data_IF_504768258021
#
_entry.id   IF_504768258021
#
_cell.length_a   1.000
_cell.length_b   1.000
_cell.length_c   1.000
_cell.angle_alpha   90.00
_cell.angle_beta   90.00
_cell.angle_gamma   90.00
#
_symmetry.space_group_name_H-M   'P 1'
#
loop_
_entity.id
_entity.type
_entity.pdbx_description
1 polymer ?
#
# COMPACT_ATOMS: atom_id res chain seq x y z
N UNK A 1 -9.84 8.01 56.16
CA UNK A 1 -9.72 6.34 55.81
C UNK A 1 -7.98 6.57 55.55
N UNK A 2 -7.44 6.31 56.24
CA UNK A 2 -5.82 6.10 56.69
C UNK A 2 -5.07 4.75 55.55
N UNK A 3 -4.75 5.94 54.61
CA UNK A 3 -4.28 3.98 53.63
C UNK A 3 -2.56 3.28 54.48
N UNK A 4 -2.63 2.26 54.66
CA UNK A 4 -2.03 1.40 55.43
C UNK A 4 -0.46 2.27 55.11
N UNK A 5 0.81 2.28 55.39
CA UNK A 5 2.04 2.16 55.14
C UNK A 5 2.54 1.11 54.10
N UNK A 6 3.01 1.37 53.42
CA UNK A 6 4.07 0.13 52.98
C UNK A 6 5.60 0.02 54.02
N UNK A 7 5.53 -0.54 55.21
CA UNK A 7 6.75 -1.06 55.88
C UNK A 7 7.36 -1.92 54.58
N UNK A 8 7.25 -2.69 54.41
CA UNK A 8 7.94 -4.23 53.73
C UNK A 8 8.32 -3.53 52.28
N UNK A 9 8.35 -2.59 51.86
CA UNK A 9 8.82 -2.23 50.58
C UNK A 9 10.27 -1.73 50.99
N UNK A 10 10.05 -1.16 51.81
CA UNK A 10 11.68 -0.36 51.99
C UNK A 10 12.73 -1.09 52.42
N UNK A 11 12.16 -2.43 53.17
CA UNK A 11 13.34 -3.59 53.99
C UNK A 11 13.59 -3.87 52.55
N UNK A 12 12.74 -4.59 51.77
CA UNK A 12 13.04 -5.71 50.56
C UNK A 12 14.20 -4.35 49.64
N UNK A 13 13.96 -3.16 49.41
CA UNK A 13 14.61 -2.45 48.59
C UNK A 13 16.11 -2.10 49.43
N UNK A 14 16.23 -2.19 50.58
CA UNK A 14 17.04 -1.87 51.24
C UNK A 14 18.44 -2.88 51.67
N UNK A 15 17.96 -4.10 50.99
CA UNK A 15 18.46 -5.28 51.09
C UNK A 15 19.17 -5.49 49.90
N UNK A 16 18.86 -5.03 48.41
CA UNK A 16 19.14 -5.45 47.45
C UNK A 16 18.79 -6.50 47.12
N UNK A 17 18.16 -7.75 47.38
CA UNK A 17 17.50 -8.65 47.15
C UNK A 17 16.31 -8.68 45.65
N UNK A 18 17.06 -8.57 44.93
CA UNK A 18 16.40 -8.93 43.94
C UNK A 18 15.87 -9.86 43.11
N UNK A 19 16.57 -11.28 43.88
CA UNK A 19 16.45 -12.56 43.58
C UNK A 19 14.99 -13.45 43.64
N UNK A 20 14.38 -12.40 43.97
CA UNK A 20 12.96 -12.89 44.84
C UNK A 20 12.10 -12.19 44.00
N UNK A 21 10.95 -13.03 42.74
CA UNK A 21 10.17 -12.81 42.08
C UNK A 21 8.52 -12.23 42.99
N UNK A 22 9.01 -13.34 44.12
CA UNK A 22 7.57 -13.23 44.85
C UNK A 22 7.56 -11.75 45.58
N UNK A 23 8.26 -11.08 46.12
CA UNK A 23 8.13 -10.06 46.88
C UNK A 23 8.22 -8.57 46.36
N UNK A 24 8.26 -8.55 44.68
CA UNK A 24 8.48 -7.29 43.38
C UNK A 24 7.12 -6.94 43.57
N UNK A 25 6.43 -5.41 43.70
CA UNK A 25 5.36 -5.11 43.82
C UNK A 25 4.79 -5.43 42.20
N UNK A 26 3.46 -5.46 42.51
CA UNK A 26 2.92 -5.62 40.70
C UNK A 26 2.84 -4.42 40.73
N UNK A 27 3.74 -4.14 39.58
CA UNK A 27 3.86 -2.84 38.34
C UNK A 27 2.47 -2.26 38.64
N UNK A 28 1.61 -3.01 38.07
CA UNK A 28 -0.12 -2.45 37.77
C UNK A 28 -0.82 -1.55 38.86
N UNK A 29 -0.24 -1.79 40.11
CA UNK A 29 -0.48 -1.00 41.50
C UNK A 29 0.41 -0.51 41.61
N UNK A 30 1.77 -0.36 41.39
CA UNK A 30 2.29 0.40 42.36
C UNK A 30 2.05 2.07 42.27
N UNK A 31 2.10 2.80 42.99
CA UNK A 31 1.77 3.97 42.84
C UNK A 31 3.15 4.84 42.44
N UNK A 32 3.11 6.28 41.73
CA UNK A 32 3.90 7.29 41.37
C UNK A 32 5.06 7.45 42.27
N UNK A 33 4.73 7.88 43.35
CA UNK A 33 6.27 7.35 44.65
C UNK A 33 7.11 6.17 44.35
N UNK A 34 6.67 5.80 44.16
CA UNK A 34 7.29 4.13 44.20
C UNK A 34 8.21 4.13 43.36
N UNK A 35 7.53 4.42 41.64
CA UNK A 35 8.72 4.24 40.84
C UNK A 35 9.52 5.44 40.98
N UNK A 36 9.14 7.18 41.39
CA UNK A 36 10.21 7.46 42.09
C UNK A 36 11.34 7.48 42.85
N UNK A 37 10.75 6.47 43.98
CA UNK A 37 12.20 5.95 44.87
C UNK A 37 12.58 5.27 43.82
N UNK A 38 12.43 4.38 42.98
CA UNK A 38 13.36 3.49 42.38
C UNK A 38 13.98 4.04 41.05
N UNK A 39 13.41 5.22 40.45
CA UNK A 39 13.85 5.33 39.27
C UNK A 39 15.40 6.32 39.60
N UNK A 40 15.04 7.34 41.06
CA UNK A 40 15.95 8.35 41.31
C UNK A 40 17.07 7.55 42.45
N UNK A 41 17.52 6.02 42.33
CA UNK A 41 18.18 5.34 43.33
C UNK A 41 19.28 5.55 42.82
N UNK A 42 20.31 5.77 43.72
CA UNK A 42 21.49 5.59 43.53
C UNK A 42 22.10 4.33 42.91
N UNK A 43 21.36 3.21 43.70
CA UNK A 43 21.98 1.65 42.93
C UNK A 43 21.77 1.61 41.40
N UNK A 44 22.28 1.17 40.64
CA UNK A 44 21.97 1.03 39.23
C UNK A 44 20.88 -0.43 38.83
N UNK A 45 21.18 -0.98 39.98
CA UNK A 45 20.18 -2.28 39.70
C UNK A 45 18.60 -2.12 40.20
N UNK A 46 18.60 -0.94 40.84
CA UNK A 46 17.13 -0.77 41.58
C UNK A 46 16.79 0.63 40.77
N UNK A 47 17.66 1.26 40.09
CA UNK A 47 16.81 2.28 38.92
C UNK A 47 16.61 1.45 37.46
N UNK A 48 17.50 0.34 37.10
CA UNK A 48 16.96 -0.59 35.91
C UNK A 48 15.58 -1.48 36.52
N UNK A 49 15.40 -1.93 37.44
CA UNK A 49 14.34 -2.27 37.72
C UNK A 49 12.84 -1.30 38.08
N UNK A 50 13.06 -0.20 38.26
CA UNK A 50 12.38 0.85 38.31
C UNK A 50 11.56 0.98 37.15
N UNK A 51 12.72 0.90 35.95
CA UNK A 51 12.40 1.48 34.51
C UNK A 51 11.52 0.32 34.05
N UNK A 52 12.32 -0.90 34.35
CA UNK A 52 11.26 -2.29 33.88
C UNK A 52 9.72 -1.92 34.67
N UNK A 53 9.65 -2.22 35.29
CA UNK A 53 8.34 -1.83 36.21
C UNK A 53 7.33 -0.71 35.69
N UNK A 54 8.45 0.69 35.45
CA UNK A 54 7.33 1.25 35.01
C UNK A 54 6.95 0.84 33.35
N UNK A 55 7.70 0.45 32.71
CA UNK A 55 7.71 0.29 31.00
C UNK A 55 6.38 -0.86 31.41
N UNK A 56 6.39 -1.65 32.34
CA UNK A 56 5.07 -3.13 32.64
C UNK A 56 3.75 -2.22 33.19
N UNK A 57 3.77 -1.72 34.07
CA UNK A 57 2.47 -0.21 33.85
C UNK A 57 1.94 0.17 32.79
N UNK A 58 2.76 0.94 31.67
CA UNK A 58 2.73 1.73 30.96
C UNK A 58 1.86 0.36 29.79
N UNK A 59 3.09 -0.52 29.50
CA UNK A 59 2.24 -1.38 28.51
C UNK A 59 1.15 -1.81 28.61
N UNK A 60 1.04 -2.16 30.46
CA UNK A 60 -0.30 -2.79 30.76
C UNK A 60 -1.70 -1.92 30.33
N UNK A 61 -1.53 -0.60 29.64
CA UNK A 61 -2.55 0.31 29.46
C UNK A 61 -3.66 0.63 31.25
N UNK A 62 -3.16 0.52 31.99
CA UNK A 62 -3.36 1.04 33.07
C UNK A 62 -2.68 2.39 33.81
N UNK A 63 -2.18 3.08 32.73
CA UNK A 63 -2.07 4.67 32.60
C UNK A 63 -3.11 5.24 33.56
N UNK A 64 -3.78 5.47 34.73
CA UNK A 64 -4.73 6.45 35.26
C UNK A 64 -5.23 7.30 34.03
N UNK A 65 -5.49 8.54 34.54
CA UNK A 65 -6.28 9.66 33.79
C UNK A 65 -5.03 10.38 33.32
N UNK A 66 -4.82 11.51 32.11
CA UNK A 66 -3.62 12.13 31.59
C UNK A 66 -2.84 12.77 32.96
N UNK A 67 -3.25 12.56 34.22
CA UNK A 67 -2.33 13.36 35.12
C UNK A 67 -1.19 12.62 35.77
N UNK A 68 -2.08 11.34 35.66
CA UNK A 68 -0.86 10.08 36.09
C UNK A 68 -0.05 9.92 35.15
N UNK A 69 -0.47 9.81 33.94
CA UNK A 69 0.19 9.86 32.65
C UNK A 69 1.41 10.69 32.66
N UNK A 70 1.07 11.93 33.01
CA UNK A 70 2.02 13.12 33.20
C UNK A 70 2.76 12.90 34.05
N UNK A 71 2.65 12.66 35.57
CA UNK A 71 3.55 12.51 37.03
C UNK A 71 4.24 11.15 36.11
N UNK A 72 3.92 9.94 35.82
CA UNK A 72 4.93 9.13 35.62
C UNK A 72 5.92 9.15 34.44
N UNK A 73 5.63 10.40 32.97
CA UNK A 73 6.04 10.59 32.06
C UNK A 73 7.63 11.58 32.97
N UNK A 74 7.38 12.36 33.98
CA UNK A 74 8.16 13.10 34.70
C UNK A 74 8.84 12.87 35.49
N UNK A 75 8.66 11.04 35.58
CA UNK A 75 9.75 10.53 36.52
C UNK A 75 11.03 9.88 35.22
N UNK A 76 10.63 10.06 33.87
CA UNK A 76 11.66 9.62 33.49
C UNK A 76 12.85 10.47 33.65
N UNK A 77 14.49 9.91 33.32
CA UNK A 77 15.60 10.40 34.04
C UNK A 77 16.15 11.41 32.41
N UNK A 78 16.83 12.02 32.66
CA UNK A 78 17.14 12.78 31.96
C UNK A 78 18.73 12.50 31.28
N UNK A 79 18.93 11.37 31.48
CA UNK A 79 20.34 11.25 31.30
C UNK A 79 20.42 9.25 31.22
N UNK A 80 20.91 9.43 29.82
CA UNK A 80 21.18 8.01 29.62
C UNK A 80 22.46 7.24 30.61
N UNK A 81 22.06 6.74 31.51
CA UNK A 81 22.93 5.82 32.26
C UNK A 81 22.88 4.28 32.28
N UNK A 82 24.13 3.82 32.92
CA UNK A 82 23.58 2.41 32.83
C UNK A 82 23.74 1.30 31.77
N UNK A 83 23.93 -0.25 32.23
CA UNK A 83 23.83 -0.94 30.99
C UNK A 83 22.90 -0.64 29.80
N UNK A 84 22.91 -1.13 28.65
CA UNK A 84 22.62 -1.17 27.26
C UNK A 84 20.78 -1.78 27.58
N UNK A 85 20.66 -2.43 28.29
CA UNK A 85 19.85 -3.20 28.51
C UNK A 85 18.24 -1.66 28.89
N UNK A 86 18.97 -1.05 30.29
CA UNK A 86 18.32 0.35 30.92
C UNK A 86 17.68 1.34 29.64
N UNK A 87 19.11 1.69 29.20
CA UNK A 87 19.51 2.31 27.76
C UNK A 87 18.12 2.53 26.54
N UNK A 88 17.81 0.85 26.55
CA UNK A 88 16.61 0.58 25.53
C UNK A 88 15.29 0.66 26.51
N UNK A 89 15.04 0.37 27.65
CA UNK A 89 13.85 0.33 28.20
C UNK A 89 13.59 1.97 28.70
N UNK A 90 14.41 2.87 28.64
CA UNK A 90 14.18 3.98 28.50
C UNK A 90 14.00 4.62 27.33
N UNK A 91 14.25 4.33 26.35
CA UNK A 91 13.86 4.54 25.10
C UNK A 91 12.78 4.17 24.54
N UNK A 92 11.72 3.08 25.07
CA UNK A 92 10.45 2.35 24.85
C UNK A 92 9.79 3.20 25.49
N UNK A 93 10.02 3.94 26.80
CA UNK A 93 9.32 4.76 27.56
C UNK A 93 9.33 6.37 27.23
N UNK A 94 10.07 6.38 26.49
CA UNK A 94 10.40 7.61 26.04
C UNK A 94 9.20 7.71 24.58
N UNK A 95 9.42 6.90 23.97
CA UNK A 95 8.34 6.18 22.91
C UNK A 95 6.61 6.72 23.21
N UNK A 96 6.75 5.92 24.36
CA UNK A 96 5.07 6.58 24.94
C UNK A 96 4.76 6.96 25.71
N UNK A 97 5.78 7.87 26.70
CA UNK A 97 5.29 9.11 27.29
C UNK A 97 5.69 10.23 26.97
N UNK A 98 6.85 10.23 25.98
CA UNK A 98 7.14 11.58 25.64
C UNK A 98 6.02 12.52 25.09
N UNK A 99 4.89 12.27 24.84
CA UNK A 99 3.44 13.57 24.66
C UNK A 99 3.16 13.89 25.55
N UNK A 100 3.60 13.51 26.72
CA UNK A 100 3.29 13.64 28.17
C UNK A 100 4.30 14.80 28.68
N UNK A 101 5.86 15.01 28.38
CA UNK A 101 7.09 15.17 28.69
C UNK A 101 7.21 16.89 28.67
N UNK A 102 5.98 17.74 28.59
CA UNK A 102 6.02 19.04 27.87
C UNK A 102 7.01 20.06 28.82
N UNK A 103 8.18 20.71 28.08
CA UNK A 103 9.19 21.37 28.86
C UNK A 103 10.05 20.68 29.64
N UNK A 104 10.53 19.31 29.53
CA UNK A 104 11.57 18.78 29.80
C UNK A 104 12.51 18.50 28.68
N UNK A 105 13.48 18.53 29.28
CA UNK A 105 15.04 18.25 28.82
C UNK A 105 14.83 16.51 28.65
N UNK A 106 15.46 16.72 26.83
CA UNK A 106 14.97 14.97 26.34
C UNK A 106 16.80 15.04 26.75
N UNK A 107 17.25 13.32 26.84
CA UNK A 107 18.14 12.77 27.39
C UNK A 107 18.88 12.88 25.78
N UNK A 108 20.38 13.28 26.10
CA UNK A 108 21.37 13.75 24.77
C UNK A 108 22.15 12.22 24.61
N UNK A 109 20.86 11.09 24.26
CA UNK A 109 21.49 9.65 23.63
C UNK A 109 22.37 10.21 22.60
N UNK A 110 22.84 10.61 21.71
CA UNK A 110 23.16 10.96 21.02
C UNK A 110 25.11 11.35 21.14
N UNK A 111 24.94 11.66 22.23
CA UNK A 111 26.79 11.94 22.92
C UNK A 111 27.01 10.72 23.67
N UNK A 112 25.93 9.72 23.90
CA UNK A 112 26.50 8.41 25.05
C UNK A 112 26.55 7.47 23.65
N UNK A 113 27.64 6.70 24.30
CA UNK A 113 28.43 5.36 23.84
C UNK A 113 27.50 4.70 23.48
N UNK A 114 26.32 4.30 22.76
CA UNK A 114 25.11 3.39 23.14
C UNK A 114 25.58 2.52 21.93
N UNK A 115 25.11 0.99 22.07
CA UNK A 115 24.99 0.13 20.77
C UNK A 115 24.06 0.53 20.02
N UNK A 116 24.37 0.21 18.94
CA UNK A 116 23.49 0.61 17.41
C UNK A 116 22.40 0.17 17.81
N UNK A 117 21.82 -0.84 18.22
CA UNK A 117 20.48 -0.97 18.62
C UNK A 117 19.70 -0.04 19.67
N UNK A 118 20.78 0.24 20.19
CA UNK A 118 19.90 1.44 21.10
C UNK A 118 19.83 2.52 20.78
N UNK A 119 20.80 3.27 20.28
CA UNK A 119 20.43 4.32 19.06
C UNK A 119 19.21 4.20 18.04
N UNK A 120 19.19 3.13 17.10
CA UNK A 120 17.73 3.07 17.08
C UNK A 120 16.51 3.08 17.63
N UNK A 121 16.12 2.59 18.63
CA UNK A 121 15.23 2.96 19.44
C UNK A 121 14.90 4.15 20.21
N UNK A 122 16.17 4.91 20.59
CA UNK A 122 15.96 6.43 21.06
C UNK A 122 15.89 7.28 19.51
N UNK A 123 16.06 6.66 18.37
CA UNK A 123 15.98 7.60 16.86
C UNK A 123 14.02 7.47 16.94
N UNK A 124 13.90 5.80 16.92
CA UNK A 124 12.60 5.71 16.96
C UNK A 124 11.48 6.11 17.73
N UNK A 125 11.74 6.50 19.46
CA UNK A 125 11.28 7.23 19.96
C UNK A 125 11.06 8.54 19.65
N UNK A 126 12.26 9.46 19.27
CA UNK A 126 12.16 10.88 18.72
C UNK A 126 11.46 11.04 17.69
N UNK A 127 11.66 10.39 16.88
CA UNK A 127 10.38 10.72 15.48
C UNK A 127 8.87 10.48 15.20
N UNK A 128 8.76 9.16 17.03
CA UNK A 128 6.90 9.41 16.91
C UNK A 128 6.48 10.31 17.86
N UNK A 129 7.46 10.71 17.86
CA UNK A 129 7.07 12.18 19.24
C UNK A 129 7.01 13.81 18.54
N UNK A 130 8.54 13.32 17.78
CA UNK A 130 8.94 15.26 17.03
C UNK A 130 9.07 14.82 14.98
N UNK A 131 7.73 14.22 14.73
CA UNK A 131 8.76 13.84 13.37
C UNK A 131 9.86 14.82 12.60
N UNK A 132 9.29 15.96 13.03
CA UNK A 132 10.21 17.30 12.42
C UNK A 132 11.60 16.70 12.23
N UNK A 133 12.06 16.16 13.54
CA UNK A 133 13.78 15.43 13.16
C UNK A 133 13.96 14.77 12.32
N UNK A 134 13.25 14.71 11.08
CA UNK A 134 13.87 13.91 9.96
C UNK A 134 14.64 14.93 9.16
N UNK A 135 13.97 16.05 9.60
CA UNK A 135 14.41 17.34 8.30
C UNK A 135 15.95 17.30 9.05
N UNK A 136 16.49 17.18 10.19
CA UNK A 136 17.74 17.46 10.36
C UNK A 136 18.82 16.21 10.45
N UNK A 137 17.96 14.91 11.14
CA UNK A 137 19.02 13.94 11.06
C UNK A 137 19.26 13.29 10.01
N UNK A 138 20.56 12.73 9.67
CA UNK A 138 21.46 12.44 8.95
C UNK A 138 20.77 11.16 8.10
N UNK A 139 21.06 11.11 6.90
CA UNK A 139 20.67 9.87 5.89
C UNK A 139 21.71 8.99 6.18
N UNK A 140 21.01 8.15 6.51
CA UNK A 140 21.98 6.81 6.76
C UNK A 140 21.47 5.27 7.63
N UNK A 141 22.19 4.58 7.27
CA UNK A 141 21.23 3.23 7.77
C UNK A 141 20.69 3.46 9.25
N UNK A 142 21.51 4.10 10.23
CA UNK A 142 20.29 4.04 11.22
C UNK A 142 19.13 5.04 11.50
N UNK A 143 18.95 5.75 10.64
CA UNK A 143 18.09 6.29 10.64
C UNK A 143 16.82 5.20 9.19
N UNK A 144 17.40 4.96 8.27
CA UNK A 144 16.60 3.47 8.06
C UNK A 144 16.06 2.65 8.32
N UNK A 145 16.71 2.30 9.19
CA UNK A 145 16.14 0.90 10.47
C UNK A 145 15.38 1.34 11.45
N UNK A 146 15.66 2.90 12.13
CA UNK A 146 14.70 3.62 12.67
C UNK A 146 13.11 3.55 12.21
N UNK A 147 12.91 3.84 10.71
CA UNK A 147 12.03 4.22 10.35
C UNK A 147 11.31 2.76 9.67
N UNK A 148 12.11 2.36 9.33
CA UNK A 148 11.91 0.94 9.45
C UNK A 148 10.84 0.15 10.42
N UNK A 149 11.06 0.39 11.22
CA UNK A 149 10.46 -0.17 12.57
C UNK A 149 9.72 0.71 13.01
N UNK A 150 9.02 1.83 12.55
CA UNK A 150 7.99 2.73 12.94
C UNK A 150 6.43 2.14 12.66
N UNK A 151 5.51 2.31 13.54
CA UNK A 151 4.35 1.99 13.18
C UNK A 151 3.36 3.01 13.69
N UNK A 152 2.34 3.80 12.63
CA UNK A 152 1.83 4.70 12.54
C UNK A 152 0.43 5.18 13.72
N UNK A 153 0.27 3.46 14.34
CA UNK A 153 -0.37 3.64 15.24
C UNK A 153 0.38 3.97 16.77
N UNK A 154 1.71 4.58 16.87
CA UNK A 154 2.19 4.83 17.78
C UNK A 154 2.69 5.98 17.52
N UNK A 155 2.42 6.74 16.66
CA UNK A 155 3.07 7.97 16.09
C UNK A 155 1.76 9.32 17.38
N UNK A 156 2.70 10.23 17.82
CA UNK A 156 1.58 11.04 18.29
C UNK A 156 0.61 11.83 17.27
N UNK A 157 1.63 12.12 16.33
CA UNK A 157 1.48 13.05 14.90
C UNK A 157 1.85 12.29 13.64
N UNK A 158 0.71 11.20 13.36
CA UNK A 158 0.73 10.47 12.69
C UNK A 158 0.90 10.79 11.17
N UNK A 159 -0.05 12.02 10.96
CA UNK A 159 -0.15 12.92 9.63
C UNK A 159 1.28 13.42 9.50
N UNK A 160 1.87 14.39 10.23
CA UNK A 160 2.43 15.18 10.49
C UNK A 160 4.18 13.85 10.07
N UNK A 161 4.55 12.74 10.88
CA UNK A 161 5.03 12.13 10.59
C UNK A 161 5.35 11.21 9.06
N UNK A 162 4.12 11.12 8.48
CA UNK A 162 3.85 10.60 6.94
C UNK A 162 4.74 11.37 6.07
N UNK A 163 4.12 12.70 6.62
CA UNK A 163 4.60 14.44 5.53
C UNK A 163 5.46 14.58 5.60
N UNK A 164 6.60 14.28 6.48
CA UNK A 164 7.71 14.55 6.60
C UNK A 164 8.91 13.09 5.93
N UNK A 165 8.60 12.30 6.23
CA UNK A 165 8.48 11.12 5.64
C UNK A 165 9.01 11.05 4.12
N UNK A 166 7.62 11.72 3.54
CA UNK A 166 7.40 11.89 1.84
C UNK A 166 8.15 13.20 1.62
N UNK A 167 8.37 14.16 1.92
CA UNK A 167 8.85 15.70 1.75
C UNK A 167 10.28 15.80 1.25
N UNK A 168 10.94 14.75 1.72
CA UNK A 168 12.38 14.22 1.30
C UNK A 168 12.36 13.97 -0.19
N UNK A 169 13.40 13.96 -1.05
CA UNK A 169 14.09 13.15 -2.22
C UNK A 169 14.43 11.91 -1.45
N UNK A 170 14.28 11.20 -0.76
CA UNK A 170 15.31 9.78 -0.11
C UNK A 170 14.02 8.85 -0.45
N UNK A 171 14.42 8.09 -1.65
CA UNK A 171 13.28 6.54 -1.76
C UNK A 171 13.06 5.80 -0.64
N UNK A 172 13.91 5.54 0.36
CA UNK A 172 13.87 4.65 1.68
C UNK A 172 12.70 5.55 2.71
N UNK A 173 13.13 6.89 2.50
CA UNK A 173 12.15 7.32 3.47
C UNK A 173 10.74 7.76 2.94
N UNK A 174 10.66 8.45 1.69
CA UNK A 174 9.64 7.84 0.38
C UNK A 174 8.77 7.12 0.81
N UNK A 175 9.25 5.59 0.72
CA UNK A 175 8.80 3.92 0.61
C UNK A 175 8.55 3.64 2.15
N UNK A 176 8.94 4.27 2.64
CA UNK A 176 8.15 4.34 4.29
C UNK A 176 6.89 4.96 4.93
N UNK A 177 6.86 6.39 4.16
CA UNK A 177 6.03 7.51 3.93
C UNK A 177 4.60 6.68 3.58
N UNK A 178 5.14 5.97 2.28
CA UNK A 178 3.90 5.22 1.47
C UNK A 178 3.35 3.67 2.18
N UNK A 179 4.26 3.19 3.09
CA UNK A 179 3.81 2.17 3.82
C UNK A 179 3.08 2.56 5.35
N UNK A 180 3.80 3.85 5.83
CA UNK A 180 2.91 4.12 7.35
C UNK A 180 1.49 4.67 6.40
N UNK A 181 1.51 5.92 5.73
CA UNK A 181 0.09 6.05 5.02
C UNK A 181 -1.04 4.91 4.63
N UNK A 182 -0.54 3.79 4.31
CA UNK A 182 -1.23 2.48 4.10
C UNK A 182 -1.61 1.99 5.32
N UNK A 183 -0.64 1.99 5.70
CA UNK A 183 -1.34 1.42 7.59
C UNK A 183 -2.18 2.52 8.35
N UNK A 184 -2.10 3.45 8.13
CA UNK A 184 -2.96 4.96 8.68
C UNK A 184 -4.31 4.69 8.11
N UNK A 185 -4.17 4.48 6.58
CA UNK A 185 -5.55 3.91 6.11
C UNK A 185 -6.44 3.44 6.20
N UNK A 186 -5.91 2.01 6.96
CA UNK A 186 -6.41 0.50 7.05
C UNK A 186 -6.52 0.55 8.71
N UNK A 187 -5.93 1.53 9.72
CA UNK A 187 -6.31 1.54 10.89
C UNK A 187 -7.15 2.41 11.24
N UNK A 188 -7.60 3.14 10.52
CA UNK A 188 -8.50 4.25 10.37
C UNK A 188 -7.91 6.04 11.14
N UNK A 189 -6.35 5.72 11.19
CA UNK A 189 -5.98 6.95 11.80
C UNK A 189 -5.80 7.81 11.02
N UNK A 190 -5.49 7.89 9.67
CA UNK A 190 -5.59 8.55 8.77
C UNK A 190 -7.16 9.10 7.82
N UNK A 191 -7.49 10.20 7.07
CA UNK A 191 -8.60 10.20 6.53
C UNK A 191 -8.12 10.02 4.90
N UNK A 192 -8.58 8.98 4.43
CA UNK A 192 -8.30 8.54 2.64
C UNK A 192 -7.80 9.56 1.94
N UNK A 193 -8.74 10.68 2.17
CA UNK A 193 -8.23 12.21 1.67
C UNK A 193 -6.79 12.41 1.36
N UNK A 194 -6.85 12.57 2.70
CA UNK A 194 -5.23 12.87 2.92
C UNK A 194 -4.02 11.86 2.60
N UNK A 195 -4.63 10.64 2.78
CA UNK A 195 -3.40 9.69 1.85
C UNK A 195 -3.51 9.61 0.74
N UNK A 196 -4.61 9.88 -0.22
CA UNK A 196 -4.53 10.55 -1.24
C UNK A 196 -3.80 11.85 -1.70
N UNK A 197 -3.65 12.45 -1.15
CA UNK A 197 -2.81 13.71 -1.18
C UNK A 197 -1.38 13.26 -1.20
N UNK A 198 -1.07 12.16 -0.31
CA UNK A 198 0.63 11.99 -0.18
C UNK A 198 0.60 10.95 -1.35
N UNK A 199 -0.24 10.11 -1.74
CA UNK A 199 0.23 9.28 -2.95
C UNK A 199 0.26 9.86 -3.93
N UNK A 200 -0.66 11.29 -4.42
CA UNK A 200 -0.42 11.84 -5.43
C UNK A 200 1.24 12.70 -5.77
N UNK A 201 1.48 13.27 -4.29
CA UNK A 201 2.92 13.52 -4.09
C UNK A 201 4.14 12.69 -5.00
N UNK A 202 3.73 11.48 -4.16
CA UNK A 202 4.75 10.75 -4.14
C UNK A 202 4.54 9.77 -5.86
N UNK A 203 3.75 9.96 -6.81
CA UNK A 203 3.83 9.69 -7.96
C UNK A 203 4.71 10.67 -9.01
N UNK A 204 5.12 11.36 -8.71
CA UNK A 204 5.97 12.11 -9.30
C UNK A 204 7.70 12.40 -9.03
N UNK A 205 7.68 11.41 -7.61
CA UNK A 205 9.68 10.98 -7.68
C UNK A 205 10.34 10.55 -8.39
N UNK A 206 11.88 10.73 -8.22
CA UNK A 206 12.42 10.06 -9.40
C UNK A 206 12.62 8.45 -9.31
N UNK A 207 11.88 7.73 -7.61
CA UNK A 207 12.60 6.54 -7.48
C UNK A 207 11.40 5.44 -7.93
N UNK A 208 11.42 4.82 -9.32
CA UNK A 208 10.31 4.23 -10.05
C UNK A 208 9.57 3.19 -9.17
N UNK A 209 10.47 2.93 -8.05
CA UNK A 209 9.61 1.71 -7.20
C UNK A 209 8.19 2.63 -6.47
N UNK A 210 8.93 3.72 -5.54
CA UNK A 210 7.96 4.20 -5.10
C UNK A 210 6.87 4.91 -6.06
N UNK A 211 6.79 5.93 -6.90
CA UNK A 211 6.21 5.68 -7.97
C UNK A 211 5.20 4.85 -8.66
N UNK A 212 5.78 3.94 -9.16
CA UNK A 212 4.68 2.57 -9.00
C UNK A 212 3.98 2.39 -7.79
N UNK A 213 4.68 1.81 -6.84
CA UNK A 213 3.86 1.78 -5.62
C UNK A 213 2.74 2.57 -5.11
N UNK A 214 2.94 4.03 -5.10
CA UNK A 214 2.19 5.42 -5.27
C UNK A 214 0.49 4.59 -6.48
N UNK A 215 1.03 4.97 -7.58
CA UNK A 215 0.40 4.94 -8.41
C UNK A 215 -0.73 3.45 -8.10
N UNK A 216 0.12 2.21 -8.00
CA UNK A 216 -0.85 0.83 -7.38
C UNK A 216 -1.62 0.61 -6.56
N UNK A 217 -1.79 1.77 -5.13
CA UNK A 217 -2.43 2.31 -4.38
C UNK A 217 -3.64 3.35 -4.93
N UNK A 218 -3.61 4.05 -5.74
CA UNK A 218 -3.87 5.01 -6.27
C UNK A 218 -5.03 4.21 -6.93
N UNK A 219 -4.63 2.91 -7.63
CA UNK A 219 -5.82 2.16 -8.49
C UNK A 219 -6.71 1.46 -7.71
N UNK A 220 -6.43 1.46 -6.25
CA UNK A 220 -7.02 0.78 -5.46
C UNK A 220 -8.98 1.14 -5.43
N UNK A 221 -10.00 0.79 -4.91
CA UNK A 221 -10.98 1.01 -5.24
C UNK A 221 -11.40 2.25 -4.38
N UNK A 222 -11.02 2.26 -3.39
CA UNK A 222 -10.93 2.96 -1.79
C UNK A 222 -10.11 5.38 -2.59
N UNK A 223 -9.29 4.73 -3.77
CA UNK A 223 -8.84 5.72 -4.39
C UNK A 223 -9.45 6.79 -5.04
N UNK A 224 -10.76 5.98 -5.99
CA UNK A 224 -11.16 6.40 -6.74
C UNK A 224 -12.68 7.54 -6.29
N UNK A 225 -12.39 7.74 -5.37
CA UNK A 225 -13.36 9.03 -4.80
C UNK A 225 -13.84 10.12 -5.82
N UNK A 226 -12.42 10.81 -6.15
CA UNK A 226 -11.90 11.87 -7.13
C UNK A 226 -11.28 11.16 -8.32
N UNK A 227 -11.60 11.72 -9.68
CA UNK A 227 -10.44 10.97 -10.56
C UNK A 227 -9.02 11.83 -10.35
N UNK A 228 -8.18 11.19 -10.71
CA UNK A 228 -6.58 11.68 -10.64
C UNK A 228 -6.38 12.30 -12.06
N UNK A 229 -5.90 13.50 -12.28
CA UNK A 229 -5.82 14.30 -13.58
C UNK A 229 -5.08 13.57 -14.37
N UNK A 230 -5.08 13.62 -15.69
CA UNK A 230 -4.47 12.81 -16.56
C UNK A 230 -3.07 13.42 -16.88
N UNK A 231 -2.72 14.64 -16.55
CA UNK A 231 -1.27 14.90 -16.81
C UNK A 231 -0.20 14.38 -15.69
N UNK A 232 -0.88 13.51 -14.83
CA UNK A 232 -0.03 12.90 -13.87
C UNK A 232 0.53 11.42 -13.99
N UNK A 233 -0.56 11.21 -14.76
CA UNK A 233 -0.37 10.01 -15.23
C UNK A 233 0.64 9.68 -16.88
N UNK A 234 0.36 10.63 -17.60
CA UNK A 234 1.19 10.95 -18.99
C UNK A 234 2.39 10.76 -19.22
N UNK A 235 3.25 11.19 -17.84
CA UNK A 235 4.80 10.97 -18.06
C UNK A 235 5.25 9.94 -17.49
N UNK A 236 4.38 9.08 -16.75
CA UNK A 236 4.71 7.26 -16.63
C UNK A 236 4.32 6.89 -18.52
N UNK A 237 3.66 6.91 -19.12
CA UNK A 237 3.02 6.25 -20.37
C UNK A 237 4.29 6.57 -21.58
N UNK A 238 4.34 7.65 -21.25
CA UNK A 238 5.54 8.07 -22.67
C UNK A 238 6.51 6.94 -23.20
N UNK A 239 7.54 6.66 -23.93
CA UNK A 239 7.78 5.37 -24.75
C UNK A 239 9.11 5.65 -23.85
N UNK A 240 9.98 6.85 -23.62
CA UNK A 240 11.44 6.87 -22.59
C UNK A 240 10.98 6.47 -21.19
N UNK A 241 9.93 6.94 -20.94
CA UNK A 241 9.72 6.57 -19.09
C UNK A 241 9.22 4.58 -19.18
N UNK A 242 8.67 4.45 -19.93
CA UNK A 242 8.25 3.09 -19.81
C UNK A 242 9.51 2.39 -20.09
N UNK A 243 10.31 2.80 -21.11
CA UNK A 243 11.85 2.38 -21.19
C UNK A 243 12.63 2.07 -19.84
N UNK A 244 12.80 3.18 -19.25
CA UNK A 244 13.50 3.31 -17.66
C UNK A 244 12.51 2.51 -16.72
N UNK A 245 11.29 2.66 -16.86
CA UNK A 245 10.60 2.64 -15.66
C UNK A 245 9.59 1.73 -16.04
N UNK A 246 9.34 0.13 -16.21
CA UNK A 246 8.42 -0.03 -16.75
C UNK A 246 7.45 -0.52 -15.72
N UNK A 247 7.78 -0.87 -14.55
CA UNK A 247 6.83 -1.31 -13.35
C UNK A 247 5.80 -0.39 -12.90
N UNK A 248 6.11 1.13 -13.57
CA UNK A 248 5.51 2.40 -12.84
C UNK A 248 4.61 2.50 -14.57
N UNK A 249 4.87 2.20 -15.47
CA UNK A 249 3.93 2.18 -16.86
C UNK A 249 2.74 1.40 -16.25
N UNK A 250 3.01 -0.09 -15.77
CA UNK A 250 1.59 -0.59 -15.63
C UNK A 250 0.72 -0.11 -14.69
N UNK A 251 1.82 0.19 -13.30
CA UNK A 251 0.59 0.93 -12.80
C UNK A 251 0.03 1.76 -12.88
N UNK A 252 0.45 2.82 -14.07
CA UNK A 252 -0.05 3.86 -14.35
C UNK A 252 -1.36 3.69 -14.89
N UNK A 253 -1.46 2.69 -15.94
CA UNK A 253 -2.18 1.82 -16.72
C UNK A 253 -3.29 1.93 -15.82
N UNK A 254 -3.02 0.98 -14.55
CA UNK A 254 -4.20 0.41 -13.59
C UNK A 254 -4.80 1.84 -12.91
N UNK A 255 -4.31 3.03 -12.97
CA UNK A 255 -4.61 3.99 -12.36
C UNK A 255 -5.71 4.48 -13.35
N UNK A 256 -4.23 4.75 -14.93
CA UNK A 256 -6.00 5.08 -15.75
C UNK A 256 -7.18 4.79 -15.74
N UNK A 257 -7.29 3.46 -16.02
CA UNK A 257 -8.40 2.61 -15.90
C UNK A 257 -9.33 2.70 -14.73
N UNK A 258 -8.65 2.56 -13.68
CA UNK A 258 -9.72 2.64 -12.32
C UNK A 258 -10.27 4.63 -12.03
N UNK A 259 -9.37 5.21 -13.01
CA UNK A 259 -9.91 6.91 -12.89
C UNK A 259 -10.50 7.42 -14.14
N UNK A 260 -10.39 6.34 -14.77
CA UNK A 260 -12.03 6.42 -15.48
C UNK A 260 -10.96 7.07 -17.59
N UNK A 261 -9.91 7.06 -17.65
CA UNK A 261 -8.97 7.60 -18.35
C UNK A 261 -8.79 6.57 -19.87
N UNK A 262 -9.94 6.29 -20.43
CA UNK A 262 -9.87 5.56 -21.47
C UNK A 262 -9.50 5.79 -22.80
N UNK A 263 -9.40 7.12 -22.74
CA UNK A 263 -8.66 7.94 -23.75
C UNK A 263 -7.15 7.94 -23.58
N UNK A 264 -6.34 7.72 -22.74
CA UNK A 264 -4.76 7.48 -21.88
C UNK A 264 -4.81 6.24 -22.75
N UNK A 265 -5.63 4.75 -22.47
CA UNK A 265 -5.23 3.50 -22.66
C UNK A 265 -5.72 3.31 -23.99
N UNK A 266 -6.47 4.33 -25.10
CA UNK A 266 -6.31 4.08 -26.36
C UNK A 266 -5.22 4.49 -27.11
N UNK A 267 -4.70 6.13 -26.51
CA UNK A 267 -3.19 6.26 -27.21
C UNK A 267 -2.05 5.11 -26.61
N UNK A 268 -1.81 4.43 -25.60
CA UNK A 268 -1.01 3.74 -25.36
C UNK A 268 -1.24 2.10 -26.08
N UNK A 269 -2.69 1.80 -26.67
CA UNK A 269 -3.14 0.56 -27.61
C UNK A 269 -2.31 1.48 -28.74
N UNK A 270 -3.01 2.23 -29.37
CA UNK A 270 -2.49 2.89 -30.40
C UNK A 270 -1.22 3.11 -31.27
N UNK A 271 -0.18 3.58 -30.20
CA UNK A 271 1.14 3.58 -30.45
C UNK A 271 2.02 2.02 -30.38
N UNK A 272 2.51 2.10 -31.66
CA UNK A 272 3.50 1.16 -32.09
C UNK A 272 4.81 0.92 -31.85
N UNK A 273 5.38 1.94 -30.82
CA UNK A 273 6.51 1.86 -30.11
C UNK A 273 6.91 1.63 -28.77
N UNK A 274 5.60 1.54 -28.28
CA UNK A 274 5.58 1.04 -27.45
C UNK A 274 5.34 -0.40 -27.07
N UNK A 275 5.92 -0.98 -25.61
CA UNK A 275 6.22 -2.73 -25.32
C UNK A 275 4.99 -3.58 -25.95
N UNK A 276 4.56 -4.60 -26.01
CA UNK A 276 3.81 -5.31 -26.70
C UNK A 276 2.90 -5.31 -25.70
N UNK A 277 3.45 -6.41 -24.59
CA UNK A 277 2.61 -6.35 -22.99
C UNK A 277 1.80 -4.85 -22.73
N UNK A 278 1.98 -4.07 -22.98
CA UNK A 278 1.73 -2.74 -22.62
C UNK A 278 0.47 -2.47 -23.20
N UNK A 279 0.69 -2.36 -24.66
CA UNK A 279 -0.98 -2.48 -25.61
C UNK A 279 -1.62 -3.49 -25.23
N UNK A 280 -1.03 -4.84 -24.96
CA UNK A 280 -2.62 -5.76 -24.80
C UNK A 280 -2.89 -5.32 -23.46
N UNK A 281 -2.23 -4.77 -22.48
CA UNK A 281 -2.83 -4.85 -21.21
C UNK A 281 -3.80 -3.54 -21.20
N UNK A 282 -3.89 -2.20 -21.91
CA UNK A 282 -4.12 -0.80 -22.05
C UNK A 282 -5.75 -1.52 -23.03
N UNK A 283 -5.57 -2.70 -23.96
CA UNK A 283 -6.76 -3.17 -24.85
C UNK A 283 -7.36 -3.84 -23.45
N UNK A 284 -7.05 -5.14 -22.69
CA UNK A 284 -7.84 -5.32 -22.20
C UNK A 284 -8.75 -4.26 -20.88
N UNK A 285 -7.58 -3.13 -20.33
CA UNK A 285 -8.45 -2.81 -19.45
C UNK A 285 -9.89 -1.48 -19.89
N UNK A 286 -9.29 -1.31 -21.65
CA UNK A 286 -10.76 -0.25 -21.99
C UNK A 286 -12.07 -1.32 -21.98
N UNK A 287 -12.17 -3.06 -21.51
CA UNK A 287 -13.10 -3.41 -21.34
C UNK A 287 -14.00 -2.54 -20.27
N UNK A 288 -13.55 -2.21 -19.37
CA UNK A 288 -14.42 -1.80 -18.21
C UNK A 288 -14.59 0.16 -18.78
N UNK A 289 -13.98 0.47 -19.83
CA UNK A 289 -14.42 1.80 -20.15
C UNK A 289 -15.27 2.24 -21.62
N UNK A 290 -14.60 1.67 -22.12
CA UNK A 290 -14.94 1.73 -23.54
C UNK A 290 -16.43 1.61 -23.86
N UNK A 291 -17.41 1.94 -24.95
CA UNK A 291 -19.09 1.86 -24.85
C UNK A 291 -19.04 1.20 -26.35
N UNK A 292 -20.05 1.10 -26.78
CA UNK A 292 -21.06 -0.02 -27.88
C UNK A 292 -20.09 0.93 -28.87
N UNK A 293 -19.75 2.52 -29.13
CA UNK A 293 -19.41 3.10 -30.31
C UNK A 293 -17.75 2.59 -30.77
N UNK A 294 -16.98 2.64 -29.48
CA UNK A 294 -15.80 2.34 -29.62
C UNK A 294 -15.42 0.59 -30.18
N UNK A 295 -16.84 -0.21 -30.43
CA UNK A 295 -16.47 -1.79 -30.22
C UNK A 295 -15.76 -1.43 -31.79
N UNK A 296 -16.03 -1.02 -33.03
CA UNK A 296 -15.74 -0.85 -34.65
C UNK A 296 -14.00 -0.38 -34.22
N UNK A 297 -13.81 0.70 -33.62
CA UNK A 297 -12.07 0.86 -33.86
C UNK A 297 -11.63 0.07 -33.16
N UNK A 298 -12.27 -0.63 -31.60
CA UNK A 298 -11.33 -1.73 -30.78
C UNK A 298 -10.93 -2.40 -32.04
N UNK A 299 -11.64 -2.91 -32.26
CA UNK A 299 -11.36 -4.45 -33.44
C UNK A 299 -10.67 -4.11 -34.62
N UNK A 300 -10.64 -2.99 -35.16
CA UNK A 300 -10.06 -2.36 -36.38
C UNK A 300 -8.55 -2.42 -35.78
N UNK A 301 -8.25 -2.18 -35.17
CA UNK A 301 -6.96 -1.62 -34.00
C UNK A 301 -6.13 -3.36 -33.88
N UNK A 302 -7.14 -4.28 -33.09
CA UNK A 302 -7.33 -5.94 -33.35
C UNK A 302 -6.58 -6.22 -34.37
N UNK A 303 -7.29 -6.07 -35.52
CA UNK A 303 -7.03 -6.82 -36.91
C UNK A 303 -6.04 -6.43 -38.00
N UNK A 304 -5.32 -5.03 -37.37
CA UNK A 304 -4.00 -4.89 -37.75
C UNK A 304 -2.82 -5.94 -36.96
N UNK A 305 -3.15 -6.59 -36.11
CA UNK A 305 -2.14 -7.25 -34.96
C UNK A 305 -2.80 -8.40 -34.57
N UNK A 306 -3.54 -9.44 -35.34
CA UNK A 306 -4.38 -10.05 -34.51
C UNK A 306 -3.55 -11.22 -33.31
N UNK A 307 -2.38 -11.12 -33.46
CA UNK A 307 -2.00 -12.47 -32.69
C UNK A 307 -1.28 -11.52 -31.34
N UNK A 308 -1.16 -10.23 -31.68
CA UNK A 308 -0.64 -9.41 -30.39
C UNK A 308 -2.00 -9.73 -29.71
N UNK A 309 -3.01 -8.61 -30.49
CA UNK A 309 -4.01 -7.88 -30.00
C UNK A 309 -5.67 -9.03 -29.92
N UNK A 310 -5.65 -9.63 -30.58
CA UNK A 310 -6.82 -11.11 -30.70
C UNK A 310 -7.55 -11.15 -29.33
N UNK A 311 -6.45 -11.70 -28.61
CA UNK A 311 -7.03 -12.54 -27.32
C UNK A 311 -7.40 -11.11 -26.37
N UNK A 312 -6.27 -10.07 -26.39
CA UNK A 312 -6.76 -8.46 -25.60
C UNK A 312 -7.98 -8.22 -26.15
N UNK A 313 -8.58 -8.08 -27.29
CA UNK A 313 -9.75 -7.63 -27.47
C UNK A 313 -10.88 -8.18 -27.69
N UNK A 314 -11.14 -9.46 -27.39
CA UNK A 314 -11.74 -10.47 -26.70
C UNK A 314 -12.17 -10.06 -25.14
N UNK A 315 -11.20 -10.00 -24.80
CA UNK A 315 -11.19 -10.12 -22.99
C UNK A 315 -11.70 -8.12 -23.03
N UNK A 316 -11.23 -7.45 -23.81
CA UNK A 316 -12.12 -6.12 -24.08
C UNK A 316 -13.99 -6.34 -24.27
N UNK A 317 -14.02 -7.29 -25.13
CA UNK A 317 -15.25 -7.21 -25.26
C UNK A 317 -16.53 -7.35 -24.33
N UNK A 318 -15.27 -8.97 -23.58
CA UNK A 318 -15.85 -9.51 -22.68
C UNK A 318 -16.47 -8.51 -21.45
N UNK A 319 -15.91 -7.84 -21.46
CA UNK A 319 -16.11 -6.45 -20.25
C UNK A 319 -17.13 -5.54 -20.81
N UNK A 320 -16.55 -5.14 -21.91
CA UNK A 320 -18.21 -4.31 -22.53
C UNK A 320 -19.60 -5.37 -22.42
N UNK A 321 -19.69 -6.65 -22.80
CA UNK A 321 -20.80 -7.66 -22.95
C UNK A 321 -21.35 -7.18 -21.35
N UNK A 322 -20.59 -7.44 -19.90
CA UNK A 322 -20.96 -7.58 -18.84
C UNK A 322 -21.50 -6.28 -18.30
N UNK A 323 -21.25 -4.85 -19.03
CA UNK A 323 -21.92 -3.82 -18.93
C UNK A 323 -22.72 -3.71 -19.66
N UNK A 324 -23.06 -4.66 -20.87
CA UNK A 324 -24.71 -4.79 -21.58
C UNK A 324 -23.89 -3.77 -22.95
N UNK A 325 -22.97 -3.55 -22.80
CA UNK A 325 -22.34 -3.00 -24.48
C UNK A 325 -22.17 -4.10 -25.69
N UNK A 326 -23.03 -4.59 -26.67
CA UNK A 326 -23.06 -5.66 -27.56
C UNK A 326 -22.99 -5.29 -28.90
N UNK A 327 -21.83 -5.79 -29.72
CA UNK A 327 -21.22 -5.82 -31.10
C UNK A 327 -22.65 -6.19 -32.00
N UNK A 328 -22.48 -5.15 -32.95
CA UNK A 328 -23.67 -4.67 -34.02
C UNK A 328 -23.37 -5.96 -35.00
N UNK A 329 -24.05 -6.38 -36.29
CA UNK A 329 -23.60 -7.34 -37.42
C UNK A 329 -22.48 -6.82 -38.28
N UNK A 330 -21.92 -5.25 -38.28
CA UNK A 330 -21.36 -4.79 -38.77
C UNK A 330 -20.09 -4.93 -38.40
N UNK A 331 -20.10 -5.68 -37.03
CA UNK A 331 -18.76 -6.02 -36.34
C UNK A 331 -18.38 -7.50 -36.13
N UNK A 332 -19.57 -8.34 -36.65
CA UNK A 332 -19.35 -9.62 -36.50
C UNK A 332 -17.88 -10.26 -37.31
N UNK A 333 -17.37 -9.63 -38.97
CA UNK A 333 -16.60 -10.49 -39.51
C UNK A 333 -15.33 -9.99 -38.93
N UNK A 334 -15.05 -8.72 -38.79
CA UNK A 334 -13.78 -8.13 -37.91
C UNK A 334 -13.42 -9.43 -36.25
N UNK A 335 -14.63 -9.72 -35.75
CA UNK A 335 -14.27 -10.11 -34.48
C UNK A 335 -14.31 -12.08 -35.29
N UNK A 336 -14.81 -12.47 -36.06
CA UNK A 336 -14.36 -13.56 -36.58
C UNK A 336 -13.16 -13.89 -37.32
N UNK A 337 -12.67 -12.62 -37.83
CA UNK A 337 -11.30 -12.79 -38.36
C UNK A 337 -10.28 -12.88 -37.23
N UNK A 338 -10.35 -11.79 -36.28
CA UNK A 338 -9.64 -12.51 -34.89
C UNK A 338 -9.47 -13.72 -34.62
N UNK A 339 -10.71 -14.44 -34.53
CA UNK A 339 -10.58 -15.81 -33.70
C UNK A 339 -9.92 -16.92 -35.06
N UNK A 340 -10.12 -16.39 -36.32
CA UNK A 340 -9.64 -17.18 -37.67
C UNK A 340 -8.11 -17.18 -37.33
N UNK A 341 -7.45 -15.79 -37.24
CA UNK A 341 -5.91 -15.21 -36.97
C UNK A 341 -5.49 -16.13 -35.97
N UNK A 342 -6.19 -16.07 -34.84
CA UNK A 342 -5.48 -16.60 -33.37
C UNK A 342 -6.00 -17.45 -32.53
N UNK A 343 -5.54 -19.00 -32.97
CA UNK A 343 -6.62 -19.85 -32.25
C UNK A 343 -6.48 -20.50 -30.76
N UNK A 344 -5.55 -19.45 -30.76
CA UNK A 344 -5.33 -19.44 -29.08
C UNK A 344 -6.72 -18.88 -28.31
N UNK A 345 -7.41 -17.92 -29.00
CA UNK A 345 -8.23 -17.33 -28.46
C UNK A 345 -9.74 -18.63 -28.51
N UNK A 346 -10.56 -18.44 -27.15
CA UNK A 346 -11.76 -20.00 -27.56
C UNK A 346 -12.50 -19.90 -27.77
N UNK A 347 -12.83 -19.98 -28.78
CA UNK A 347 -14.62 -20.27 -29.67
C UNK A 347 -15.97 -19.72 -28.61
N UNK A 348 -15.67 -20.58 -27.62
CA UNK A 348 -17.05 -20.07 -26.95
C UNK A 348 -17.20 -18.60 -26.20
N UNK A 349 -15.73 -17.85 -26.07
CA UNK A 349 -15.74 -16.78 -25.87
C UNK A 349 -16.44 -15.44 -27.48
N UNK A 350 -15.60 -16.27 -28.69
CA UNK A 350 -16.40 -15.16 -29.50
C UNK A 350 -18.36 -15.50 -29.39
N UNK A 351 -18.74 -16.62 -29.28
CA UNK A 351 -20.37 -17.09 -29.50
C UNK A 351 -20.83 -16.23 -27.94
N UNK A 352 -20.09 -15.89 -27.35
CA UNK A 352 -20.66 -15.61 -26.36
C UNK A 352 -20.47 -13.92 -26.66
N UNK A 353 -19.42 -13.85 -26.61
CA UNK A 353 -20.00 -11.69 -27.11
C UNK A 353 -21.00 -11.62 -28.45
N UNK A 354 -20.83 -12.64 -29.34
CA UNK A 354 -21.57 -12.46 -30.72
C UNK A 354 -22.86 -13.10 -30.44
N UNK A 355 -23.35 -13.28 -28.96
CA UNK A 355 -24.83 -14.15 -28.93
C UNK A 355 -25.64 -13.10 -29.67
N UNK A 356 -26.11 -11.76 -29.41
CA UNK A 356 -27.35 -11.16 -29.87
C UNK A 356 -26.93 -11.30 -31.62
N UNK A 357 -25.64 -11.17 -32.39
CA UNK A 357 -25.88 -11.15 -33.66
C UNK A 357 -25.58 -12.99 -34.27
N UNK A 358 -25.81 -13.80 -33.32
CA UNK A 358 -25.85 -14.65 -33.67
C UNK A 358 -26.35 -15.57 -35.41
N UNK A 359 -27.13 -14.80 -35.89
CA UNK A 359 -27.33 -14.95 -37.41
C UNK A 359 -26.66 -14.96 -37.76
N UNK A 360 -25.93 -13.66 -38.19
CA UNK A 360 -24.74 -12.74 -38.94
C UNK A 360 -23.83 -13.91 -38.64
N UNK A 361 -23.26 -13.98 -37.25
CA UNK A 361 -22.29 -14.97 -36.94
C UNK A 361 -22.28 -16.27 -37.87
N UNK A 362 -23.38 -17.04 -37.75
CA UNK A 362 -24.14 -18.17 -38.77
C UNK A 362 -23.40 -17.98 -40.24
N UNK A 363 -24.16 -17.15 -40.35
CA UNK A 363 -24.00 -16.87 -42.34
C UNK A 363 -22.51 -16.27 -42.54
N UNK A 364 -21.43 -16.04 -41.42
CA UNK A 364 -20.53 -15.12 -42.06
C UNK A 364 -19.43 -16.85 -41.87
N UNK A 365 -19.87 -17.32 -40.51
CA UNK A 365 -18.98 -18.72 -40.57
C UNK A 365 -19.19 -19.18 -41.75
N UNK A 366 -20.31 -20.00 -42.48
CA UNK A 366 -20.33 -20.62 -43.81
C UNK A 366 -20.59 -19.49 -45.18
N UNK A 367 -19.37 -18.36 -44.91
CA UNK A 367 -19.42 -17.70 -45.89
C UNK A 367 -17.77 -17.58 -45.95
N UNK A 368 -17.19 -19.00 -46.84
CA UNK A 368 -16.38 -19.39 -47.14
C UNK A 368 -15.84 -20.81 -48.09
N UNK A 369 -15.45 -20.41 -49.11
CA UNK A 369 -15.03 -21.42 -50.26
C UNK A 369 -14.83 -23.05 -49.57
N UNK A 370 -15.43 -24.08 -49.67
CA UNK A 370 -15.24 -25.56 -49.40
C UNK A 370 -13.44 -25.64 -49.60
N UNK A 371 -12.48 -25.46 -50.27
CA UNK A 371 -11.39 -25.77 -49.61
C UNK A 371 -10.37 -24.81 -48.94
N UNK A 372 -11.27 -24.20 -48.13
CA UNK A 372 -10.62 -22.90 -47.54
C UNK A 372 -9.80 -23.92 -46.30
N UNK A 373 -8.49 -23.28 -45.63
CA UNK A 373 -7.86 -24.15 -44.88
C UNK A 373 -8.05 -23.34 -43.57
N UNK A 374 -9.34 -22.61 -43.31
CA UNK A 374 -9.48 -22.06 -41.85
C UNK A 374 -11.23 -22.83 -42.02
N UNK A 375 -11.45 -23.82 -42.50
CA UNK A 375 -12.82 -24.86 -42.43
C UNK A 375 -12.25 -25.35 -40.69
N UNK A 376 -11.28 -26.22 -40.34
CA UNK A 376 -11.39 -26.46 -39.04
C UNK A 376 -11.54 -25.89 -37.70
N UNK A 377 -11.24 -24.05 -38.00
CA UNK A 377 -11.24 -23.10 -36.63
C UNK A 377 -12.78 -22.41 -37.12
N UNK A 378 -13.48 -22.68 -38.27
CA UNK A 378 -14.48 -22.18 -38.37
C UNK A 378 -15.61 -23.40 -37.81
N UNK A 379 -15.05 -24.78 -37.82
CA UNK A 379 -16.28 -25.86 -37.47
C UNK A 379 -16.52 -25.80 -36.03
N UNK A 380 -15.28 -25.43 -35.22
CA UNK A 380 -14.42 -25.11 -33.61
C UNK A 380 -15.93 -23.90 -33.32
N UNK A 381 -15.78 -22.79 -33.73
CA UNK A 381 -16.75 -21.42 -33.75
C UNK A 381 -18.20 -21.90 -33.89
N UNK A 382 -18.75 -22.79 -34.86
CA UNK A 382 -20.11 -23.41 -35.18
C UNK A 382 -20.45 -24.44 -34.03
N UNK A 383 -19.66 -25.20 -33.53
CA UNK A 383 -20.17 -26.10 -32.05
C UNK A 383 -20.30 -24.69 -31.04
N UNK A 384 -19.17 -23.78 -31.15
CA UNK A 384 -19.63 -23.21 -29.83
C UNK A 384 -20.69 -22.41 -30.42
N UNK A 385 -21.21 -21.88 -31.35
CA UNK A 385 -22.36 -20.88 -31.35
C UNK A 385 -23.22 -22.12 -31.14
N UNK A 386 -23.81 -23.67 -31.66
CA UNK A 386 -24.87 -24.56 -31.47
C UNK A 386 -25.06 -24.59 -29.75
N UNK A 387 -23.57 -24.77 -28.92
CA UNK A 387 -23.45 -24.76 -27.80
C UNK A 387 -24.43 -23.86 -27.10
N UNK A 388 -24.95 -22.22 -27.36
CA UNK A 388 -25.57 -21.51 -26.98
C UNK A 388 -27.01 -21.90 -26.79
N UNK A 389 -27.13 -23.33 -27.17
CA UNK A 389 -28.80 -23.85 -26.64
C UNK A 389 -29.86 -23.14 -26.87
N UNK A 390 -29.87 -22.43 -28.06
CA UNK A 390 -31.45 -21.71 -28.10
C UNK A 390 -32.56 -22.43 -29.46
N UNK A 391 -32.07 -23.18 -29.88
CA UNK A 391 -32.95 -24.16 -31.00
C UNK A 391 -33.20 -23.41 -32.17
N UNK A 392 -32.91 -22.42 -32.29
CA UNK A 392 -32.94 -21.55 -33.54
C UNK A 392 -32.62 -21.71 -34.55
N UNK A 393 -31.53 -22.23 -34.71
CA UNK A 393 -29.97 -21.81 -35.52
C UNK A 393 -29.82 -23.26 -36.53
N UNK A 394 -30.15 -23.27 -37.91
CA UNK A 394 -29.59 -24.94 -38.43
C UNK A 394 -27.90 -25.24 -38.70
N UNK A 395 -27.93 -25.40 -37.28
CA UNK A 395 -26.44 -26.23 -37.19
C UNK A 395 -26.50 -27.56 -37.40
N UNK A 396 -26.31 -28.63 -38.10
CA UNK A 396 -26.50 -29.74 -38.53
C UNK A 396 -25.39 -30.27 -38.92
#
# INVERSE_FOLDING_TARGET
MITPALPPFHDVLRRADIGRPAELPDARHCPPPVFAALVRSDDPRLRHLGLVLLNERVTSGRTGDEEETAELAALLPAVVEGPPESALVLARLHERLGPYRRGLRRPSWRTAELPVRVRIAWLRAELLNEPAVIRTEPRGELLYQAVRELTVARAHRPEQLVSELAAGGDPVLQAAALRLAREGLHAALLAPARVREYLIGLTGVDSASVSAAALAELAEPWAASAPLPADRLSPCLAADAVITRPEAADAALAAAARHGHGGLLRQVLEDPDLPPGLRRRAMELLGDLADREDIGALTAVAAADPLLLGGPAVACLRGLHRRGHFPRDAHVPAVIGLALADHSIPPHEIATVLFTCRQTMLRVLLDADPGDPSWPRRLALLVALAGQGTGELPIG
#
